data_IF_809937519073
#
_entry.id   IF_809937519073
#
_cell.length_a   1.000
_cell.length_b   1.000
_cell.length_c   1.000
_cell.angle_alpha   90.00
_cell.angle_beta   90.00
_cell.angle_gamma   90.00
#
_symmetry.space_group_name_H-M   'P 1'
#
loop_
_entity.id
_entity.type
_entity.pdbx_description
1 polymer ?
#
# COMPACT_ATOMS: atom_id res chain seq x y z
N UNK A 1 7.72 16.00 -8.24
CA UNK A 1 6.79 16.07 -8.06
C UNK A 1 6.32 14.35 -8.45
N UNK A 2 6.39 13.93 -9.60
CA UNK A 2 5.99 13.10 -10.10
C UNK A 2 6.90 11.32 -9.31
N UNK A 3 8.03 11.67 -9.72
CA UNK A 3 8.95 10.89 -8.73
C UNK A 3 8.52 10.85 -7.20
N UNK A 4 8.01 11.54 -6.63
CA UNK A 4 7.77 11.94 -5.18
C UNK A 4 6.95 10.93 -5.26
N UNK A 5 5.75 11.16 -5.59
CA UNK A 5 4.90 10.35 -5.83
C UNK A 5 5.07 8.70 -5.62
N UNK A 6 5.82 8.46 -7.12
CA UNK A 6 5.96 7.11 -7.05
C UNK A 6 6.92 6.35 -5.93
N UNK A 7 7.46 7.48 -5.04
CA UNK A 7 8.61 7.01 -3.92
C UNK A 7 7.30 6.61 -3.05
N UNK A 8 6.29 7.28 -2.85
CA UNK A 8 5.46 7.27 -1.99
C UNK A 8 4.17 6.49 -1.81
N UNK A 9 4.10 6.02 -2.93
CA UNK A 9 3.11 4.73 -3.40
C UNK A 9 4.24 3.24 -3.19
N UNK A 10 5.09 3.65 -3.26
CA UNK A 10 6.36 2.21 -3.21
C UNK A 10 6.49 2.22 -1.90
N UNK A 11 6.75 3.24 -1.27
CA UNK A 11 6.18 2.89 0.60
C UNK A 11 5.37 2.24 1.00
N UNK A 12 3.98 3.10 1.02
CA UNK A 12 2.95 2.38 0.97
C UNK A 12 2.46 1.42 0.31
N UNK A 13 3.30 0.45 -0.68
CA UNK A 13 3.16 -0.53 -0.93
C UNK A 13 3.38 -1.60 -0.21
N UNK A 14 4.83 -1.03 0.06
CA UNK A 14 5.70 -1.82 0.85
C UNK A 14 5.14 -1.94 2.37
N UNK A 15 4.54 -1.18 2.76
CA UNK A 15 3.99 -1.27 4.13
C UNK A 15 3.03 -2.22 4.29
N UNK A 16 2.32 -1.93 3.14
CA UNK A 16 0.95 -3.12 3.56
C UNK A 16 1.04 -4.47 3.26
N UNK A 17 2.34 -4.42 1.74
CA UNK A 17 3.03 -5.82 2.10
C UNK A 17 3.57 -6.72 3.52
N UNK A 18 4.45 -5.82 4.39
CA UNK A 18 4.87 -6.17 5.16
C UNK A 18 3.62 -6.78 6.48
N UNK A 19 2.58 -5.66 6.77
CA UNK A 19 1.55 -6.03 7.33
C UNK A 19 0.58 -7.10 6.23
N UNK A 20 0.63 -7.89 5.35
CA UNK A 20 0.00 -8.59 4.76
C UNK A 20 0.80 -9.74 5.09
N UNK A 21 1.97 -9.52 5.27
CA UNK A 21 3.02 -11.11 5.50
C UNK A 21 2.52 -11.49 6.78
N UNK A 22 2.04 -10.60 7.37
CA UNK A 22 2.15 -11.05 9.37
C UNK A 22 1.03 -11.83 8.99
N UNK A 23 -0.50 -11.17 8.67
CA UNK A 23 -1.83 -10.97 8.78
C UNK A 23 -2.31 -12.20 8.39
N UNK A 24 -1.70 -12.72 7.12
CA UNK A 24 -2.41 -13.49 6.18
C UNK A 24 -1.05 -14.42 5.90
N UNK A 25 -0.03 -14.39 6.20
CA UNK A 25 0.63 -15.71 6.07
C UNK A 25 1.29 -15.86 4.68
N UNK A 26 1.81 -14.47 3.53
CA UNK A 26 1.86 -14.76 2.10
C UNK A 26 0.42 -15.04 1.54
N UNK A 27 -0.40 -15.29 1.98
CA UNK A 27 -1.92 -16.07 1.17
C UNK A 27 -2.49 -15.03 0.59
N UNK A 28 -2.14 -14.38 -0.89
CA UNK A 28 -2.42 -13.61 -1.49
C UNK A 28 -4.26 -13.83 -1.55
N UNK A 29 -4.87 -14.76 -2.17
CA UNK A 29 -5.65 -14.75 -1.95
C UNK A 29 -6.68 -14.87 -1.31
N UNK A 30 -6.06 -15.37 0.06
CA UNK A 30 -7.06 -14.82 1.52
C UNK A 30 -7.01 -13.63 1.38
N UNK A 31 -6.70 -12.62 1.22
CA UNK A 31 -6.16 -10.96 1.55
C UNK A 31 -7.16 -10.53 0.30
N UNK A 32 -6.96 -11.40 -0.99
CA UNK A 32 -7.75 -10.64 -1.95
C UNK A 32 -9.04 -10.99 -2.20
N UNK A 33 -9.42 -11.67 -0.81
CA UNK A 33 -10.76 -11.91 -0.77
C UNK A 33 -11.50 -11.02 0.67
N UNK A 34 -10.44 -10.84 1.43
CA UNK A 34 -10.74 -9.72 2.49
C UNK A 34 -11.16 -8.59 2.17
N UNK A 35 -10.44 -8.08 1.28
CA UNK A 35 -10.14 -6.54 0.39
C UNK A 35 -11.00 -6.65 -0.96
N UNK A 36 -11.79 -7.43 -0.83
CA UNK A 36 -12.79 -7.40 -1.96
C UNK A 36 -12.26 -7.15 -3.14
N UNK A 37 -11.30 -7.65 -3.87
CA UNK A 37 -10.63 -7.47 -4.76
C UNK A 37 -9.91 -8.61 -5.62
N UNK A 38 -9.75 -8.63 -6.68
CA UNK A 38 -8.79 -9.77 -7.58
C UNK A 38 -7.57 -10.20 -7.26
N UNK A 39 -6.99 -11.19 -6.74
CA UNK A 39 -5.83 -11.97 -6.87
C UNK A 39 -4.97 -11.25 -7.79
N UNK A 40 -4.85 -10.99 -8.77
CA UNK A 40 -4.37 -9.89 -9.78
C UNK A 40 -4.70 -8.09 -9.79
N UNK A 41 -5.34 -7.94 -9.31
CA UNK A 41 -4.59 -6.63 -8.38
C UNK A 41 -3.75 -6.54 -6.81
N UNK A 42 -4.19 -7.68 -5.93
CA UNK A 42 -3.12 -7.33 -5.23
C UNK A 42 -1.67 -7.66 -5.48
N UNK A 43 -1.36 -8.84 -6.61
CA UNK A 43 -0.18 -8.69 -7.05
C UNK A 43 0.55 -7.48 -8.10
N UNK A 44 -0.30 -6.93 -8.77
CA UNK A 44 -0.03 -5.83 -9.20
C UNK A 44 0.33 -4.73 -8.32
N UNK A 45 -0.66 -4.71 -7.67
CA UNK A 45 -0.34 -3.46 -6.81
C UNK A 45 1.54 -4.15 -5.72
N UNK A 46 1.69 -5.18 -5.35
CA UNK A 46 2.82 -5.32 -4.86
C UNK A 46 4.21 -5.70 -5.68
N UNK A 47 3.76 -5.18 -7.26
CA UNK A 47 4.51 -5.27 -8.21
C UNK A 47 5.23 -3.72 -8.35
N UNK A 48 4.33 -3.10 -7.85
CA UNK A 48 4.06 -1.51 -8.16
C UNK A 48 3.64 -1.19 -9.49
N UNK A 49 3.03 -2.28 -10.38
CA UNK A 49 2.36 -2.12 -11.73
C UNK A 49 0.96 -1.06 -11.87
N UNK A 50 0.48 -1.45 -10.50
CA UNK A 50 -0.65 -0.32 -10.64
C UNK A 50 -0.65 -0.18 -9.04
N UNK A 51 -1.23 1.91 -9.37
CA UNK A 51 -1.17 2.71 -8.58
C UNK A 51 -2.40 2.31 -6.97
N UNK A 52 -2.18 2.68 -6.19
CA UNK A 52 -3.78 2.50 -5.04
C UNK A 52 -4.68 3.43 -5.49
N UNK A 53 -5.75 2.77 -6.00
CA UNK A 53 -6.76 3.85 -5.39
C UNK A 53 -6.96 4.36 -3.97
N UNK A 54 -7.52 5.52 -3.36
CA UNK A 54 -7.97 5.35 -2.32
C UNK A 54 -9.17 4.72 -1.50
N UNK A 55 -10.44 4.31 -2.64
CA UNK A 55 -10.84 3.15 -2.96
C UNK A 55 -10.22 1.39 -2.35
N UNK A 56 -9.41 1.12 -3.15
CA UNK A 56 -8.53 -0.10 -2.86
C UNK A 56 -7.60 0.26 -1.29
N UNK A 57 -7.29 1.31 -0.89
CA UNK A 57 -6.34 1.46 -0.03
C UNK A 57 -7.12 1.23 1.07
N UNK A 58 -8.56 1.76 1.15
CA UNK A 58 -9.45 2.14 2.22
C UNK A 58 -10.21 0.58 2.62
N UNK A 59 -9.92 -0.35 1.90
CA UNK A 59 -9.91 -2.12 1.60
C UNK A 59 -9.28 -2.61 2.12
N UNK A 60 -7.79 -2.50 1.63
CA UNK A 60 -6.81 -2.97 2.47
C UNK A 60 -6.45 -2.87 3.54
N UNK A 61 -6.84 -1.59 4.20
CA UNK A 61 -6.69 -0.95 5.66
C UNK A 61 -7.79 -1.91 6.56
N UNK A 62 -8.91 -1.74 5.82
CA UNK A 62 -10.20 -2.81 6.59
C UNK A 62 -9.72 -4.38 7.13
N UNK A 63 -9.01 -4.79 5.54
CA UNK A 63 -8.54 -6.38 5.42
C UNK A 63 -7.88 -6.61 6.27
N UNK A 64 -6.24 -5.65 6.41
CA UNK A 64 -5.10 -5.51 7.44
C UNK A 64 -5.74 -5.44 8.74
N UNK A 65 -6.76 -4.72 9.19
CA UNK A 65 -7.15 -4.78 10.33
C UNK A 65 -6.45 -3.37 11.11
N UNK A 66 -5.54 -2.46 10.30
CA UNK A 66 -4.63 -1.21 10.25
C UNK A 66 -5.22 -0.01 9.99
N UNK A 67 -5.01 0.75 10.34
CA UNK A 67 -5.89 2.50 10.77
C UNK A 67 -4.77 3.13 9.74
N UNK A 68 -5.43 3.31 8.38
CA UNK A 68 -5.04 4.42 7.48
C UNK A 68 -4.53 5.29 7.55
N UNK A 69 -4.48 6.11 8.91
CA UNK A 69 -3.28 6.88 9.20
C UNK A 69 -1.67 6.40 9.37
N UNK A 70 -1.65 5.11 10.06
CA UNK A 70 -0.85 4.39 10.54
C UNK A 70 -0.03 3.94 8.31
N UNK A 71 -0.87 3.74 7.62
CA UNK A 71 -0.45 3.31 6.59
C UNK A 71 0.10 4.13 5.74
N UNK A 72 -0.26 5.16 5.92
CA UNK A 72 0.12 6.45 4.80
C UNK A 72 0.73 7.44 5.97
N UNK A 73 1.50 6.93 7.48
CA UNK A 73 2.38 8.02 8.39
C UNK A 73 4.01 8.01 7.52
N UNK A 74 4.28 9.39 7.78
CA UNK A 74 5.57 9.42 6.85
C UNK A 74 6.14 9.84 6.24
N UNK A 75 4.77 9.11 4.71
CA UNK A 75 4.65 9.47 3.79
C UNK A 75 5.05 10.89 3.16
N UNK A 76 6.12 11.31 2.96
CA UNK A 76 7.10 12.83 2.53
C UNK A 76 6.56 12.98 1.23
N UNK A 77 5.20 13.78 1.09
CA UNK A 77 5.37 14.57 -0.93
C UNK A 77 5.96 15.47 -0.81
N UNK A 78 7.32 16.30 0.25
CA UNK A 78 8.51 17.18 0.08
C UNK A 78 9.91 16.36 0.00
N UNK A 79 9.78 15.54 -0.88
CA UNK A 79 11.53 15.12 -1.60
C UNK A 79 12.32 16.48 -1.95
N UNK A 80 12.38 17.46 -1.43
CA UNK A 80 13.99 18.25 -1.19
C UNK A 80 13.92 19.12 0.05
N UNK A 81 14.85 18.43 1.01
CA UNK A 81 15.64 19.79 1.95
C UNK A 81 16.20 20.59 0.96
N UNK A 82 15.67 22.06 0.46
CA UNK A 82 16.52 22.72 0.23
C UNK A 82 17.78 23.15 0.87
N UNK A 83 19.04 23.04 0.12
CA UNK A 83 20.44 23.22 0.91
C UNK A 83 20.57 24.65 1.32
N UNK A 84 20.97 24.06 3.11
CA UNK A 84 21.14 25.18 3.90
C UNK A 84 22.36 25.89 3.10
#
# INVERSE_FOLDING_TARGET
MQNQIDNSEAQLSQRIYEIFLVKFEGNKSAFARASKCSEGAVRKVFQNKQSITFNLLLRFSRALDADLSELVKGLDLKAEKEPS
#
